data_IF_705119512506
#
_entry.id   IF_705119512506
#
_cell.length_a   1.000
_cell.length_b   1.000
_cell.length_c   1.000
_cell.angle_alpha   90.00
_cell.angle_beta   90.00
_cell.angle_gamma   90.00
#
_symmetry.space_group_name_H-M   'P 1'
#
loop_
_entity.id
_entity.type
_entity.pdbx_description
1 polymer ?
#
# COMPACT_ATOMS: atom_id res chain seq x y z
N UNK A 1 -27.01 -14.37 -16.06
CA UNK A 1 -25.72 -13.44 -16.24
C UNK A 1 -25.58 -12.61 -14.59
N UNK A 2 -25.41 -13.30 -13.49
CA UNK A 2 -26.11 -12.71 -12.00
C UNK A 2 -25.08 -11.26 -11.72
N UNK A 3 -25.52 -10.65 -10.94
CA UNK A 3 -24.95 -9.57 -10.40
C UNK A 3 -23.68 -9.78 -9.22
N UNK A 4 -23.17 -11.11 -9.05
CA UNK A 4 -22.13 -11.58 -8.49
C UNK A 4 -21.06 -12.03 -9.67
N UNK A 5 -21.00 -11.31 -10.67
CA UNK A 5 -19.97 -11.85 -11.96
C UNK A 5 -19.27 -10.37 -11.46
N UNK A 6 -20.03 -9.66 -11.48
CA UNK A 6 -19.50 -8.33 -11.65
C UNK A 6 -18.56 -8.06 -10.46
N UNK A 7 -19.22 -8.17 -9.09
CA UNK A 7 -18.12 -8.32 -7.77
C UNK A 7 -17.21 -8.60 -7.52
N UNK A 8 -17.13 -9.76 -8.86
CA UNK A 8 -15.82 -10.49 -8.63
C UNK A 8 -14.34 -9.95 -9.83
N UNK A 9 -14.91 -8.97 -10.18
CA UNK A 9 -13.61 -8.24 -10.91
C UNK A 9 -13.26 -7.05 -10.55
N UNK A 10 -13.77 -6.85 -9.43
CA UNK A 10 -13.07 -5.83 -8.21
C UNK A 10 -12.11 -6.10 -7.35
N UNK A 11 -11.32 -7.11 -7.76
CA UNK A 11 -10.41 -7.98 -7.26
C UNK A 11 -8.75 -6.63 -6.66
N UNK A 12 -9.53 -6.03 -5.33
CA UNK A 12 -8.51 -5.70 -5.10
C UNK A 12 -7.58 -4.40 -5.39
N UNK A 13 -7.64 -4.12 -6.67
CA UNK A 13 -6.61 -3.05 -7.03
C UNK A 13 -6.30 -1.44 -6.45
N UNK A 14 -7.46 -1.62 -5.38
CA UNK A 14 -7.26 0.01 -4.30
C UNK A 14 -7.35 0.19 -3.18
N UNK A 15 -6.65 -1.20 -2.14
CA UNK A 15 -7.04 -1.01 -1.02
C UNK A 15 -5.49 -1.35 -0.63
N UNK A 16 -4.67 -0.17 0.14
CA UNK A 16 -3.64 -0.09 0.02
C UNK A 16 -3.89 -1.15 1.95
N UNK A 17 -3.17 -2.09 2.03
CA UNK A 17 -2.69 -2.63 3.59
C UNK A 17 -1.39 -2.17 4.14
N UNK A 18 -1.16 -1.58 5.08
CA UNK A 18 -0.18 -1.23 5.38
C UNK A 18 0.58 -2.36 6.31
N UNK A 19 2.08 -1.97 5.29
CA UNK A 19 2.93 -3.29 6.77
C UNK A 19 3.77 -3.19 8.22
N UNK A 20 3.62 -3.77 8.99
CA UNK A 20 3.61 -3.63 10.51
C UNK A 20 5.28 -4.55 10.51
N UNK A 21 6.18 -3.80 11.10
CA UNK A 21 7.27 -4.50 11.51
C UNK A 21 6.99 -5.31 13.01
N UNK A 22 8.44 -6.12 13.63
CA UNK A 22 7.51 -6.81 14.68
C UNK A 22 7.66 -5.77 15.67
N UNK A 23 6.30 -5.82 16.79
CA UNK A 23 5.65 -4.86 17.77
C UNK A 23 4.26 -4.65 17.76
N UNK A 24 4.01 -4.59 16.61
CA UNK A 24 2.79 -4.18 15.97
C UNK A 24 3.32 -2.39 15.40
N UNK A 25 4.32 -1.67 14.97
CA UNK A 25 4.66 -0.53 14.48
C UNK A 25 4.45 -0.76 13.21
N UNK A 26 4.27 -0.03 12.69
CA UNK A 26 4.39 0.47 11.07
C UNK A 26 5.87 0.45 10.71
N UNK A 27 5.70 -0.82 9.44
CA UNK A 27 7.28 -0.41 8.59
C UNK A 27 8.01 1.17 8.83
N UNK A 28 8.90 1.12 8.48
CA UNK A 28 9.18 2.67 8.37
C UNK A 28 9.05 3.13 7.08
N UNK A 29 9.47 2.05 5.87
CA UNK A 29 9.21 2.35 4.45
C UNK A 29 7.83 1.57 4.20
N UNK A 30 6.85 1.70 3.33
CA UNK A 30 5.87 1.66 2.55
C UNK A 30 5.43 1.26 1.33
N UNK A 31 5.75 0.63 0.68
CA UNK A 31 5.47 0.13 -0.76
C UNK A 31 4.00 -0.34 -0.96
N UNK A 32 3.60 0.39 -2.03
CA UNK A 32 2.19 -0.42 -2.49
C UNK A 32 2.43 -1.23 -3.74
N UNK A 33 2.52 -2.59 -4.13
CA UNK A 33 2.77 -3.58 -4.42
C UNK A 33 1.97 -3.02 -5.91
N UNK A 34 0.39 -2.82 -6.07
CA UNK A 34 -0.04 -2.73 -7.21
C UNK A 34 0.32 -1.58 -8.20
N UNK A 35 0.72 -0.33 -7.37
CA UNK A 35 1.47 0.82 -8.08
C UNK A 35 3.04 1.06 -8.33
N UNK A 36 3.82 -0.02 -7.11
CA UNK A 36 4.95 -0.01 -7.48
C UNK A 36 5.37 1.57 -6.37
N UNK A 37 4.67 2.47 -6.29
CA UNK A 37 4.77 3.57 -5.28
C UNK A 37 5.52 2.93 -3.75
N UNK A 38 6.74 3.90 -3.37
CA UNK A 38 7.32 3.56 -1.88
C UNK A 38 7.24 4.84 -1.15
N UNK A 39 7.39 4.95 -0.21
CA UNK A 39 7.16 6.33 0.87
C UNK A 39 7.38 6.03 2.40
N UNK A 40 8.45 6.88 2.74
CA UNK A 40 8.45 6.42 3.96
C UNK A 40 7.60 7.35 5.10
N UNK A 41 7.27 6.43 6.58
CA UNK A 41 5.96 7.05 7.41
C UNK A 41 6.48 6.92 8.76
N UNK A 42 5.88 7.87 9.49
CA UNK A 42 6.17 7.62 11.32
C UNK A 42 5.72 6.33 11.57
N UNK A 43 6.87 5.78 12.09
CA UNK A 43 6.71 4.32 12.38
C UNK A 43 5.45 4.38 13.79
N UNK A 44 5.48 5.21 14.47
CA UNK A 44 4.19 5.32 15.43
C UNK A 44 2.94 5.46 15.14
N UNK A 45 2.54 6.35 13.95
CA UNK A 45 1.12 6.56 13.44
C UNK A 45 1.07 6.12 11.96
N UNK A 46 1.82 5.60 11.18
CA UNK A 46 1.83 5.10 9.98
C UNK A 46 1.67 6.21 9.14
N UNK A 47 2.20 7.85 9.34
CA UNK A 47 2.05 9.14 8.15
C UNK A 47 2.63 8.86 7.57
N UNK A 48 2.50 9.44 6.38
CA UNK A 48 3.64 9.32 5.24
C UNK A 48 3.96 10.52 5.78
N UNK A 49 5.61 10.67 5.47
CA UNK A 49 6.83 11.62 5.36
C UNK A 49 6.49 12.39 4.07
N UNK A 50 6.39 13.96 4.16
CA UNK A 50 6.30 14.47 2.94
C UNK A 50 7.77 14.49 2.14
N UNK A 51 7.86 14.63 0.56
CA UNK A 51 8.75 14.54 0.11
C UNK A 51 9.74 12.97 -0.25
N UNK A 52 9.34 12.47 0.68
CA UNK A 52 10.09 11.29 0.66
C UNK A 52 9.35 9.38 0.10
N UNK A 53 8.55 9.85 -0.90
CA UNK A 53 7.82 8.72 -1.73
C UNK A 53 8.38 9.10 -3.24
N UNK A 54 8.67 7.73 -3.59
CA UNK A 54 9.26 7.41 -4.91
C UNK A 54 8.43 6.28 -5.64
N UNK A 55 8.16 6.69 -6.78
CA UNK A 55 7.81 5.65 -7.94
C UNK A 55 8.92 4.94 -8.48
N UNK A 56 9.20 3.60 -8.32
CA UNK A 56 10.17 3.14 -8.86
C UNK A 56 9.78 2.54 -10.55
N UNK A 57 10.87 2.27 -11.40
CA UNK A 57 10.12 2.20 -12.69
C UNK A 57 9.75 0.63 -12.74
N UNK A 58 8.66 0.64 -13.76
CA UNK A 58 8.57 -0.77 -14.26
C UNK A 58 9.65 -1.31 -15.32
N UNK A 59 10.82 -1.86 -14.59
CA UNK A 59 12.09 -2.85 -15.35
C UNK A 59 11.32 -3.53 -16.25
#
# INVERSE_FOLDING_TARGET
LTAQEEARQHKNEAVFVPECAQGGLYKPVQCHPSTGYCWCVLVDTGRPIPGTSTSGPAV
#
